data_IF_333641840359
#
_entry.id   IF_333641840359
#
_cell.length_a   1.000
_cell.length_b   1.000
_cell.length_c   1.000
_cell.angle_alpha   90.00
_cell.angle_beta   90.00
_cell.angle_gamma   90.00
#
_symmetry.space_group_name_H-M   'P 1'
#
loop_
_entity.id
_entity.type
_entity.pdbx_description
1 polymer ?
#
# COMPACT_ATOMS: atom_id res chain seq x y z
N UNK A 1 -47.40 39.54 15.23
CA UNK A 1 -47.77 38.86 14.36
C UNK A 1 -47.03 38.35 13.27
N UNK A 2 -45.80 37.48 13.69
CA UNK A 2 -45.65 36.24 13.20
C UNK A 2 -45.03 35.00 13.65
N UNK A 3 -46.07 34.15 13.22
CA UNK A 3 -46.05 32.65 14.00
C UNK A 3 -44.88 32.17 12.76
N UNK A 4 -43.78 31.74 13.16
CA UNK A 4 -42.95 30.44 12.13
C UNK A 4 -43.84 29.16 12.87
N UNK A 5 -44.16 28.72 11.25
CA UNK A 5 -44.79 27.62 11.37
C UNK A 5 -43.41 26.27 11.75
N UNK A 6 -43.16 25.77 12.58
CA UNK A 6 -42.31 24.52 13.08
C UNK A 6 -43.05 23.53 12.53
N UNK A 7 -42.29 23.25 11.50
CA UNK A 7 -42.65 21.87 10.59
C UNK A 7 -41.97 20.66 11.45
N UNK A 8 -43.21 20.19 11.60
CA UNK A 8 -42.90 18.70 12.92
C UNK A 8 -41.77 17.42 12.40
N UNK A 9 -41.62 17.30 11.11
CA UNK A 9 -40.77 16.35 10.83
C UNK A 9 -39.77 16.56 10.02
N UNK A 10 -39.26 18.35 10.48
CA UNK A 10 -37.71 18.74 10.53
C UNK A 10 -37.20 18.98 11.80
N UNK A 11 -37.09 18.29 12.48
CA UNK A 11 -36.94 18.64 14.25
C UNK A 11 -35.46 16.99 13.90
N UNK A 12 -34.79 17.40 12.98
CA UNK A 12 -33.33 16.50 13.12
C UNK A 12 -32.71 17.00 14.44
N UNK A 13 -33.17 16.39 15.35
CA UNK A 13 -32.20 17.21 16.59
C UNK A 13 -31.34 17.60 16.87
N UNK A 14 -30.22 18.63 16.82
CA UNK A 14 -29.05 19.01 16.96
C UNK A 14 -28.22 18.36 17.21
N UNK A 15 -28.74 17.65 18.35
CA UNK A 15 -27.56 17.23 19.42
C UNK A 15 -27.39 15.73 18.83
N UNK A 16 -28.24 15.15 17.85
CA UNK A 16 -28.08 13.42 17.18
C UNK A 16 -27.41 13.74 15.95
N UNK A 17 -27.75 15.00 15.33
CA UNK A 17 -26.82 15.29 14.11
C UNK A 17 -24.88 15.70 14.15
N UNK A 18 -24.98 16.43 15.47
CA UNK A 18 -23.56 16.78 15.82
C UNK A 18 -22.63 15.10 16.17
N UNK A 19 -23.23 14.39 16.79
CA UNK A 19 -22.70 13.21 17.31
C UNK A 19 -22.58 12.08 15.92
N UNK A 20 -23.33 12.24 14.97
CA UNK A 20 -23.20 11.93 13.68
C UNK A 20 -21.78 12.26 12.85
N UNK A 21 -21.85 13.54 12.50
CA UNK A 21 -20.88 13.90 12.19
C UNK A 21 -19.45 13.61 12.77
N UNK A 22 -19.53 13.90 14.07
CA UNK A 22 -18.42 14.23 14.61
C UNK A 22 -17.16 12.08 14.74
N UNK A 23 -18.25 11.42 14.52
CA UNK A 23 -18.10 10.04 14.41
C UNK A 23 -17.22 10.08 13.08
N UNK A 24 -17.64 10.74 12.04
CA UNK A 24 -16.40 10.33 10.75
C UNK A 24 -15.54 11.89 10.24
N UNK A 25 -15.77 13.02 10.81
CA UNK A 25 -15.11 14.11 10.38
C UNK A 25 -13.99 14.64 11.87
N UNK A 26 -14.39 13.72 12.96
CA UNK A 26 -13.90 13.77 13.94
C UNK A 26 -12.68 13.08 14.37
N UNK A 27 -11.34 13.68 15.18
CA UNK A 27 -10.33 12.26 15.26
C UNK A 27 -10.54 10.81 15.81
N UNK A 28 -11.50 10.62 16.45
CA UNK A 28 -12.13 9.32 15.88
C UNK A 28 -11.87 8.78 17.49
N UNK A 29 -11.65 9.58 18.31
CA UNK A 29 -11.27 9.04 20.31
C UNK A 29 -12.45 8.51 20.29
N UNK A 30 -13.53 9.22 20.42
CA UNK A 30 -15.15 8.71 21.06
C UNK A 30 -15.43 7.32 20.70
N UNK A 31 -15.68 7.35 18.84
CA UNK A 31 -16.18 5.87 18.56
C UNK A 31 -14.71 4.74 18.70
N UNK A 32 -13.52 4.95 18.97
CA UNK A 32 -12.26 4.36 19.30
C UNK A 32 -12.53 3.82 20.87
N UNK A 33 -13.32 4.58 21.75
CA UNK A 33 -12.92 4.50 22.84
C UNK A 33 -13.97 3.22 23.66
N UNK A 34 -15.41 3.66 22.65
CA UNK A 34 -16.88 3.29 22.69
C UNK A 34 -16.46 1.33 22.25
N UNK A 35 -15.27 1.74 20.87
CA UNK A 35 -15.03 0.30 20.59
C UNK A 35 -14.59 -0.26 21.42
N UNK A 36 -13.63 0.06 22.29
CA UNK A 36 -12.94 -0.64 23.08
C UNK A 36 -13.23 -0.79 24.64
N UNK A 37 -14.28 -0.52 25.05
CA UNK A 37 -15.45 -0.53 25.66
C UNK A 37 -16.48 -1.79 25.40
N UNK A 38 -16.26 -1.97 24.18
CA UNK A 38 -17.86 -2.81 23.48
C UNK A 38 -18.94 -2.42 23.88
N UNK A 39 -18.86 -1.30 23.52
CA UNK A 39 -20.53 -0.52 23.75
C UNK A 39 -20.83 0.11 22.72
N UNK A 40 -19.81 -0.17 21.33
CA UNK A 40 -20.35 0.36 19.76
C UNK A 40 -21.08 -0.59 19.13
N UNK A 41 -22.14 -0.08 18.93
CA UNK A 41 -23.26 -0.84 17.86
C UNK A 41 -22.68 -1.35 16.63
N UNK A 42 -23.51 -2.13 16.33
CA UNK A 42 -22.63 -2.97 14.94
C UNK A 42 -22.74 -1.99 13.63
N UNK A 43 -23.84 -1.26 13.94
CA UNK A 43 -24.55 -0.18 12.57
C UNK A 43 -23.24 1.23 12.54
N UNK A 44 -23.32 1.17 13.88
CA UNK A 44 -22.44 2.41 13.89
C UNK A 44 -21.24 2.39 13.58
N UNK A 45 -20.95 1.15 14.09
CA UNK A 45 -19.39 0.60 13.57
C UNK A 45 -19.41 0.95 11.74
N UNK A 46 -20.06 -0.04 11.42
CA UNK A 46 -20.21 0.14 9.85
C UNK A 46 -20.37 1.21 9.18
N UNK A 47 -21.34 2.13 9.86
CA UNK A 47 -21.26 3.27 8.79
C UNK A 47 -19.71 4.24 9.04
N UNK A 48 -19.44 4.20 10.38
CA UNK A 48 -18.67 4.84 10.75
C UNK A 48 -17.42 4.45 10.05
N UNK A 49 -16.83 3.22 9.61
CA UNK A 49 -15.78 2.46 8.54
C UNK A 49 -16.12 3.58 7.32
N UNK A 50 -17.18 3.22 6.72
CA UNK A 50 -17.56 3.43 5.78
C UNK A 50 -17.58 5.26 5.23
N UNK A 51 -17.72 6.17 6.23
CA UNK A 51 -18.18 7.01 5.98
C UNK A 51 -16.43 7.48 6.60
N UNK A 52 -15.92 7.33 7.68
CA UNK A 52 -14.29 7.77 7.45
C UNK A 52 -13.96 7.52 6.39
N UNK A 53 -13.67 5.97 5.49
CA UNK A 53 -13.08 6.05 4.10
C UNK A 53 -13.48 6.74 2.96
N UNK A 54 -14.72 7.23 2.97
CA UNK A 54 -15.30 8.01 1.98
C UNK A 54 -14.74 9.50 2.45
N UNK A 55 -14.71 9.86 3.44
CA UNK A 55 -14.36 11.35 4.13
C UNK A 55 -12.30 11.46 3.99
N UNK A 56 -11.98 10.68 4.02
CA UNK A 56 -10.59 10.55 3.94
C UNK A 56 -9.72 10.43 2.13
N UNK A 57 -10.85 9.38 1.44
CA UNK A 57 -10.28 9.22 -0.01
C UNK A 57 -10.88 10.94 -0.48
N UNK A 58 -11.93 11.65 0.14
CA UNK A 58 -12.36 12.62 -0.46
C UNK A 58 -10.96 13.95 -0.07
N UNK A 59 -10.93 14.05 0.88
CA UNK A 59 -9.32 14.83 1.40
C UNK A 59 -8.07 14.82 0.98
N UNK A 60 -7.82 13.49 0.45
CA UNK A 60 -6.72 13.23 -0.09
C UNK A 60 -6.60 13.49 -1.49
N UNK A 61 -7.60 13.00 -2.17
CA UNK A 61 -8.31 13.40 -3.82
C UNK A 61 -8.05 14.77 -4.12
N UNK A 62 -8.38 15.69 -3.09
CA UNK A 62 -9.02 16.88 -3.38
C UNK A 62 -7.29 17.90 -2.93
N UNK A 63 -6.64 17.08 -2.68
CA UNK A 63 -5.29 17.85 -2.49
C UNK A 63 -4.88 17.97 -0.94
N UNK A 64 -6.01 17.86 0.05
CA UNK A 64 -6.10 18.05 1.63
C UNK A 64 -5.04 16.79 2.29
N UNK A 65 -4.60 16.77 3.04
CA UNK A 65 -3.96 15.76 4.20
C UNK A 65 -4.56 15.23 5.32
N UNK A 66 -4.83 14.26 5.20
CA UNK A 66 -6.11 13.35 6.01
C UNK A 66 -4.69 12.51 7.29
N UNK A 67 -3.37 12.91 6.94
CA UNK A 67 -2.50 11.74 8.20
C UNK A 67 -2.93 10.47 7.59
N UNK A 68 -2.28 9.65 8.49
CA UNK A 68 -2.35 8.34 8.05
C UNK A 68 -2.43 7.09 9.34
N UNK A 69 -1.94 8.03 10.26
CA UNK A 69 -1.67 7.09 11.82
C UNK A 69 -3.37 6.86 11.88
N UNK A 70 -4.10 8.06 12.50
CA UNK A 70 -5.42 8.15 13.04
C UNK A 70 -6.40 7.71 12.08
N UNK A 71 -6.38 7.49 10.81
CA UNK A 71 -7.14 6.56 9.78
C UNK A 71 -7.47 5.28 9.89
N UNK A 72 -6.01 4.77 10.05
CA UNK A 72 -5.43 3.20 9.94
C UNK A 72 -5.88 2.78 11.50
N UNK A 73 -5.49 3.82 12.40
CA UNK A 73 -5.97 2.91 13.98
C UNK A 73 -7.40 2.92 13.71
N UNK A 74 -8.30 4.27 13.57
CA UNK A 74 -9.49 3.93 13.77
C UNK A 74 -10.57 2.77 12.87
N UNK A 75 -9.67 2.44 11.32
CA UNK A 75 -10.22 1.30 10.36
C UNK A 75 -9.87 0.21 10.93
N UNK A 76 -9.12 -0.25 11.66
CA UNK A 76 -8.84 -1.82 12.13
C UNK A 76 -9.87 -1.59 13.52
N UNK A 77 -9.86 -0.86 14.20
CA UNK A 77 -10.71 -0.34 15.20
C UNK A 77 -12.41 -1.03 14.85
N UNK A 78 -12.64 0.17 13.98
CA UNK A 78 -14.32 -0.38 13.40
C UNK A 78 -14.29 -2.09 12.85
N UNK A 79 -13.34 -2.45 12.07
CA UNK A 79 -13.52 -3.65 11.58
C UNK A 79 -13.48 -4.71 12.50
N UNK A 80 -12.40 -4.45 13.55
CA UNK A 80 -12.65 -5.20 14.91
C UNK A 80 -13.67 -5.23 15.51
N UNK A 81 -14.70 -4.04 15.73
CA UNK A 81 -15.53 -3.92 16.30
C UNK A 81 -16.74 -4.61 15.55
N UNK A 82 -16.75 -4.99 14.33
CA UNK A 82 -18.00 -5.42 13.37
C UNK A 82 -17.80 -6.67 14.00
N UNK A 83 -16.69 -7.50 13.67
CA UNK A 83 -16.03 -8.72 14.42
C UNK A 83 -16.58 -8.89 16.16
N UNK A 84 -16.64 -8.47 16.96
CA UNK A 84 -17.06 -8.68 18.03
C UNK A 84 -18.61 -8.57 18.04
N UNK A 85 -18.94 -7.44 17.79
CA UNK A 85 -20.75 -7.32 17.57
C UNK A 85 -21.13 -8.90 17.49
N UNK A 86 -20.21 -9.35 15.76
CA UNK A 86 -21.76 -9.91 15.14
C UNK A 86 -22.01 -11.41 15.66
N UNK A 87 -21.15 -12.45 16.68
CA UNK A 87 -21.71 -13.12 17.59
C UNK A 87 -22.87 -12.91 18.57
N UNK A 88 -23.02 -11.86 18.70
CA UNK A 88 -24.33 -11.00 19.22
C UNK A 88 -25.27 -10.99 18.70
N UNK A 89 -25.37 -10.44 17.37
CA UNK A 89 -26.76 -10.56 16.23
C UNK A 89 -27.12 -11.75 16.14
N UNK A 90 -26.36 -12.72 16.23
CA UNK A 90 -26.68 -14.56 15.96
C UNK A 90 -27.11 -15.07 17.47
N UNK A 91 -27.43 -14.31 18.78
CA UNK A 91 -27.92 -14.69 19.76
C UNK A 91 -26.46 -15.73 20.19
N UNK A 92 -25.21 -15.91 19.49
CA UNK A 92 -24.02 -16.83 20.36
C UNK A 92 -23.63 -16.02 20.92
N UNK A 93 -23.89 -14.89 22.48
CA UNK A 93 -23.29 -14.46 23.75
C UNK A 93 -22.46 -15.41 24.34
N UNK A 94 -22.18 -16.81 24.15
CA UNK A 94 -21.16 -17.53 25.05
C UNK A 94 -19.75 -17.65 24.20
N UNK A 95 -20.03 -16.94 23.01
CA UNK A 95 -18.89 -16.71 22.48
C UNK A 95 -18.39 -15.33 22.28
N UNK A 96 -18.88 -14.33 23.49
CA UNK A 96 -18.45 -12.74 23.41
C UNK A 96 -16.72 -13.19 23.89
N UNK A 97 -16.04 -12.29 23.57
CA UNK A 97 -14.84 -11.90 24.26
C UNK A 97 -14.96 -10.60 24.54
N UNK A 98 -13.92 -10.26 25.76
CA UNK A 98 -13.50 -8.59 25.72
C UNK A 98 -13.62 -8.03 24.61
N UNK A 99 -14.11 -6.74 24.42
CA UNK A 99 -13.36 -6.33 22.98
C UNK A 99 -12.43 -5.26 22.78
N UNK A 100 -11.72 -5.15 23.88
CA UNK A 100 -10.16 -4.73 23.70
C UNK A 100 -9.55 -5.93 22.83
N UNK A 101 -9.63 -7.45 23.53
CA UNK A 101 -8.93 -8.59 23.06
C UNK A 101 -8.63 -8.78 21.34
N UNK A 102 -9.61 -8.09 20.80
CA UNK A 102 -9.76 -8.21 19.44
C UNK A 102 -9.45 -6.83 18.87
N UNK A 103 -9.63 -5.53 19.24
CA UNK A 103 -9.72 -4.43 18.87
C UNK A 103 -7.98 -3.78 18.94
N UNK A 104 -7.63 -4.04 19.84
CA UNK A 104 -6.11 -3.48 20.14
C UNK A 104 -5.41 -4.76 19.21
N UNK A 105 -5.22 -5.69 18.88
CA UNK A 105 -4.77 -5.88 17.63
C UNK A 105 -5.03 -5.95 16.06
N UNK A 106 -6.28 -5.79 16.30
CA UNK A 106 -6.39 -4.74 14.94
C UNK A 106 -6.16 -4.19 14.61
N UNK A 107 -6.45 -3.12 15.21
CA UNK A 107 -6.02 -1.85 14.95
C UNK A 107 -4.23 -1.74 14.61
N UNK A 108 -3.81 -2.27 15.36
CA UNK A 108 -2.11 -2.66 15.32
C UNK A 108 -1.94 -3.00 14.55
N UNK A 109 -2.47 -4.00 13.74
CA UNK A 109 -1.87 -4.64 12.41
C UNK A 109 -2.67 -4.03 11.35
N UNK A 110 -4.05 -2.96 10.93
CA UNK A 110 -4.25 -2.05 10.65
C UNK A 110 -3.29 -1.38 10.53
N UNK A 111 -2.56 -0.51 11.37
CA UNK A 111 -1.25 0.77 11.55
C UNK A 111 -0.42 0.20 10.71
N UNK A 112 -0.23 -0.96 10.60
CA UNK A 112 1.69 -1.93 9.87
C UNK A 112 1.01 -2.32 8.43
N UNK A 113 -0.41 -2.09 8.23
CA UNK A 113 -0.60 -2.35 6.81
C UNK A 113 -0.58 -1.36 5.95
N UNK A 114 -1.10 -0.10 6.29
CA UNK A 114 -1.14 1.37 5.93
C UNK A 114 0.13 1.89 6.14
N UNK A 115 0.51 1.55 7.11
CA UNK A 115 1.88 2.91 7.42
C UNK A 115 3.48 2.04 7.23
N UNK A 116 3.08 0.71 7.27
CA UNK A 116 4.40 0.21 7.38
C UNK A 116 5.62 0.41 8.51
N UNK A 117 5.21 0.48 9.47
CA UNK A 117 6.14 0.58 10.67
C UNK A 117 5.79 -0.73 11.75
N UNK A 118 6.29 -1.44 11.56
CA UNK A 118 6.23 -2.66 12.41
C UNK A 118 6.10 -2.43 14.24
N UNK A 119 7.33 -2.45 14.19
CA UNK A 119 8.14 -2.31 15.28
C UNK A 119 7.49 -0.88 16.32
N UNK A 120 7.06 0.40 16.07
CA UNK A 120 6.51 1.62 16.67
C UNK A 120 5.21 1.24 16.70
N UNK A 121 4.43 0.09 15.62
CA UNK A 121 3.40 -0.57 16.34
C UNK A 121 3.02 -1.11 17.58
N UNK A 122 3.78 -2.62 17.36
CA UNK A 122 4.13 -2.99 18.50
C UNK A 122 4.03 -1.92 20.03
N UNK A 123 5.09 -1.06 20.10
CA UNK A 123 5.37 -0.47 20.87
C UNK A 123 3.89 0.91 21.53
N UNK A 124 3.68 1.30 20.76
CA UNK A 124 1.83 1.88 20.75
C UNK A 124 1.18 0.63 21.25
N UNK A 125 0.83 -0.42 20.62
CA UNK A 125 -0.11 -1.51 21.99
C UNK A 125 0.15 -1.73 23.04
N UNK A 126 1.58 -1.66 23.31
CA UNK A 126 2.35 -2.33 24.75
C UNK A 126 2.36 -0.68 25.98
N UNK A 127 2.63 0.42 25.64
CA UNK A 127 2.36 1.61 25.72
C UNK A 127 0.68 2.17 26.45
N UNK A 128 -0.01 2.34 25.00
CA UNK A 128 -1.23 2.46 25.49
C UNK A 128 -2.50 1.87 25.86
N UNK A 129 -1.98 0.34 26.13
CA UNK A 129 -2.76 -0.61 26.40
C UNK A 129 -2.62 -1.14 27.25
N UNK A 130 -1.62 -2.52 27.23
CA UNK A 130 -1.00 -3.01 28.39
C UNK A 130 0.26 -4.00 27.34
N UNK A 131 0.83 -4.70 28.72
CA UNK A 131 1.90 -5.18 27.73
C UNK A 131 1.40 -6.91 27.11
N UNK A 132 0.10 -7.09 28.08
CA UNK A 132 -0.62 -8.41 27.83
C UNK A 132 -1.28 -8.14 26.59
N UNK A 133 -0.92 -7.31 25.16
CA UNK A 133 -1.29 -7.20 23.86
C UNK A 133 -0.79 -7.23 23.66
N UNK A 134 0.59 -7.25 23.66
CA UNK A 134 2.14 -7.86 23.23
C UNK A 134 1.79 -8.68 21.94
N UNK A 135 1.47 -10.17 22.54
CA UNK A 135 1.59 -11.38 22.00
C UNK A 135 0.17 -11.40 21.03
N UNK A 136 -0.94 -10.95 21.26
CA UNK A 136 -1.87 -10.80 20.23
C UNK A 136 -1.70 -10.09 18.95
N UNK A 137 -1.36 -8.51 19.51
CA UNK A 137 -0.89 -7.49 18.51
C UNK A 137 0.69 -8.01 17.51
N UNK A 138 1.22 -8.91 18.19
CA UNK A 138 2.48 -9.50 17.04
C UNK A 138 1.82 -10.87 16.27
N UNK A 139 0.92 -11.30 16.33
CA UNK A 139 0.65 -12.31 15.48
C UNK A 139 -0.28 -11.59 14.52
N UNK A 140 -1.62 -11.16 15.17
CA UNK A 140 -2.61 -9.83 14.36
C UNK A 140 -1.17 -9.17 13.30
N UNK A 141 -0.22 -8.74 13.50
CA UNK A 141 1.00 -8.09 12.88
C UNK A 141 1.21 -8.72 11.72
N UNK A 142 2.07 -10.10 12.11
CA UNK A 142 3.21 -11.41 11.30
C UNK A 142 1.94 -11.91 10.34
N UNK A 143 0.17 -11.43 10.27
CA UNK A 143 -0.54 -12.33 9.57
C UNK A 143 -0.68 -10.84 8.44
N UNK A 144 -0.69 -9.96 9.05
CA UNK A 144 -1.05 -8.51 8.10
C UNK A 144 0.12 -8.52 7.40
N UNK A 145 1.16 -8.39 7.60
CA UNK A 145 2.10 -8.20 7.20
C UNK A 145 2.53 -9.01 5.87
N UNK A 146 2.48 -10.39 6.27
CA UNK A 146 2.49 -11.61 5.40
C UNK A 146 1.48 -11.54 3.89
N UNK A 147 -0.30 -10.69 4.70
CA UNK A 147 -0.93 -10.51 3.61
C UNK A 147 -0.54 -9.30 2.28
N UNK A 148 0.21 -8.11 3.47
CA UNK A 148 -0.05 -6.62 3.19
C UNK A 148 1.36 -6.67 1.98
N UNK A 149 2.34 -7.45 2.31
CA UNK A 149 3.57 -6.63 1.52
C UNK A 149 4.43 -6.22 -0.07
N UNK A 150 2.79 -6.90 -1.06
CA UNK A 150 3.25 -6.00 -1.80
C UNK A 150 3.06 -4.68 -2.37
N UNK A 151 1.81 -4.12 -1.19
CA UNK A 151 1.20 -2.97 -1.19
C UNK A 151 1.65 -2.22 -0.68
N UNK A 152 2.84 -1.56 -0.64
CA UNK A 152 3.11 -0.36 0.65
C UNK A 152 2.40 1.04 -0.25
N UNK A 153 1.71 1.92 0.70
CA UNK A 153 1.13 2.82 0.02
C UNK A 153 2.28 4.02 0.21
N UNK A 154 3.27 3.75 0.94
CA UNK A 154 4.55 4.83 0.86
C UNK A 154 5.64 4.93 -0.32
N UNK A 155 5.65 5.95 -1.07
CA UNK A 155 5.95 6.43 -2.40
C UNK A 155 7.80 5.99 -2.42
N UNK A 156 8.39 6.63 -0.89
CA UNK A 156 9.68 6.37 -0.45
C UNK A 156 10.24 4.84 -0.33
N UNK A 157 9.23 4.18 0.01
CA UNK A 157 9.26 2.50 0.34
C UNK A 157 9.68 2.43 -0.85
N UNK A 158 8.25 2.54 -1.99
CA UNK A 158 8.56 1.59 -3.19
C UNK A 158 9.74 2.20 -4.43
N UNK A 159 9.71 3.52 -4.31
CA UNK A 159 11.05 4.08 -4.80
C UNK A 159 12.72 3.74 -4.38
N UNK A 160 12.49 2.62 -3.54
CA UNK A 160 13.57 1.85 -2.38
C UNK A 160 14.10 0.72 -3.27
N UNK A 161 12.87 0.16 -3.87
CA UNK A 161 12.48 -1.45 -4.36
C UNK A 161 13.29 -0.73 -5.70
N UNK A 162 12.68 0.51 -6.54
CA UNK A 162 13.39 0.46 -8.04
C UNK A 162 14.87 1.59 -8.50
N UNK A 163 14.84 2.07 -7.19
CA UNK A 163 16.54 3.14 -7.27
C UNK A 163 17.08 2.68 -5.64
N UNK A 164 17.84 1.17 -5.98
CA UNK A 164 19.21 0.99 -5.24
C UNK A 164 20.26 1.84 -5.66
N UNK A 165 20.58 2.94 -4.71
CA UNK A 165 21.68 3.72 -5.35
C UNK A 165 23.02 2.73 -4.61
N UNK A 166 23.48 1.79 -5.39
CA UNK A 166 24.87 1.27 -4.43
C UNK A 166 25.84 2.22 -4.29
N UNK A 167 26.37 2.87 -5.21
CA UNK A 167 27.49 4.13 -4.53
C UNK A 167 26.44 5.35 -4.78
N UNK A 168 27.31 6.25 -4.08
CA UNK A 168 26.76 7.96 -4.76
C UNK A 168 27.04 8.39 -5.77
N UNK A 169 26.02 8.58 -6.60
CA UNK A 169 25.69 9.17 -7.56
C UNK A 169 25.53 8.17 -9.16
N UNK A 170 25.77 6.90 -8.46
CA UNK A 170 25.70 5.58 -9.38
C UNK A 170 24.10 4.73 -9.11
N UNK A 171 23.25 4.47 -9.85
CA UNK A 171 21.86 4.04 -9.62
C UNK A 171 22.33 2.50 -10.43
N UNK A 172 21.36 1.74 -9.84
CA UNK A 172 21.19 0.27 -11.04
C UNK A 172 19.52 0.39 -11.49
N UNK A 173 19.25 0.12 -12.97
CA UNK A 173 17.85 0.25 -13.45
C UNK A 173 17.90 -1.44 -14.04
N UNK A 174 16.84 -1.57 -13.80
CA UNK A 174 16.10 -2.90 -14.78
C UNK A 174 15.88 -2.66 -16.33
N UNK A 175 15.99 -3.06 -17.65
CA UNK A 175 15.50 -2.49 -19.12
C UNK A 175 15.05 -3.76 -19.54
N UNK A 176 13.74 -3.53 -20.50
CA UNK A 176 13.58 -4.56 -21.29
C UNK A 176 14.55 -4.69 -22.62
N UNK A 177 14.74 -5.79 -22.96
CA UNK A 177 15.38 -5.43 -24.49
C UNK A 177 14.49 -5.35 -25.56
N UNK A 178 14.92 -3.58 -26.10
CA UNK A 178 13.79 -3.95 -27.24
C UNK A 178 13.86 -4.73 -27.90
N UNK A 179 12.95 -5.21 -29.38
CA UNK A 179 12.63 -6.18 -30.27
C UNK A 179 14.08 -5.68 -31.45
N UNK A 180 14.18 -4.35 -31.44
CA UNK A 180 15.69 -4.37 -32.21
C UNK A 180 17.32 -4.65 -31.70
N UNK A 181 17.10 -5.11 -30.80
CA UNK A 181 18.24 -5.43 -30.01
C UNK A 181 18.10 -7.23 -29.99
N UNK A 182 16.91 -8.03 -30.63
CA UNK A 182 17.06 -9.00 -30.49
C UNK A 182 18.26 -9.74 -31.74
N UNK A 183 18.93 -11.42 -31.20
CA UNK A 183 19.55 -11.46 -31.47
C UNK A 183 20.94 -11.00 -31.84
N UNK A 184 21.32 -9.97 -31.25
CA UNK A 184 22.30 -9.19 -31.02
C UNK A 184 23.36 -9.42 -29.59
N UNK A 185 24.62 -9.31 -29.68
CA UNK A 185 25.51 -9.35 -28.23
C UNK A 185 25.38 -8.33 -27.85
N UNK A 186 26.13 -8.88 -26.44
CA UNK A 186 26.54 -7.41 -25.49
C UNK A 186 27.92 -6.37 -26.23
N UNK A 187 28.46 -7.21 -26.81
CA UNK A 187 29.56 -6.98 -27.65
C UNK A 187 29.21 -6.41 -28.68
N UNK A 188 28.46 -6.82 -29.48
CA UNK A 188 28.38 -5.89 -30.73
C UNK A 188 27.21 -4.34 -29.87
N UNK A 189 26.85 -4.65 -28.98
CA UNK A 189 25.79 -3.24 -28.85
C UNK A 189 26.75 -2.13 -28.11
N UNK A 190 27.77 -2.69 -27.99
CA UNK A 190 29.31 -2.03 -27.03
C UNK A 190 28.49 -0.87 -26.19
N UNK A 191 27.66 -1.08 -25.27
CA UNK A 191 26.56 -0.02 -24.56
C UNK A 191 27.10 0.83 -23.28
N UNK A 192 28.74 0.32 -23.02
CA UNK A 192 29.88 0.68 -22.45
C UNK A 192 30.36 1.99 -22.79
N UNK A 193 30.63 2.04 -24.24
CA UNK A 193 31.10 2.88 -24.73
C UNK A 193 30.14 3.91 -25.48
N UNK A 194 29.61 3.51 -25.72
CA UNK A 194 28.16 4.44 -26.21
C UNK A 194 27.34 5.32 -25.53
N UNK A 195 26.90 4.69 -24.11
CA UNK A 195 25.96 5.32 -23.31
C UNK A 195 26.72 5.51 -21.74
N UNK A 196 27.59 4.90 -21.69
CA UNK A 196 29.03 5.20 -20.60
C UNK A 196 28.29 3.82 -19.23
N UNK A 197 27.19 3.06 -19.59
CA UNK A 197 26.44 2.22 -18.35
C UNK A 197 27.05 0.65 -18.85
N UNK A 198 27.39 0.56 -17.72
CA UNK A 198 27.33 -1.01 -17.29
C UNK A 198 26.75 -2.35 -17.14
N UNK A 199 26.37 -2.84 -17.58
CA UNK A 199 25.59 -4.35 -17.71
C UNK A 199 26.13 -5.29 -16.73
N UNK A 200 25.43 -5.36 -15.23
CA UNK A 200 25.98 -5.99 -14.89
C UNK A 200 25.79 -7.88 -15.22
N UNK A 201 24.22 -7.99 -15.63
CA UNK A 201 23.65 -9.04 -16.06
C UNK A 201 22.52 -8.85 -16.52
N UNK A 202 21.74 -10.59 -16.73
CA UNK A 202 20.32 -10.14 -17.33
C UNK A 202 19.27 -11.12 -16.40
N UNK A 203 18.41 -10.80 -16.39
CA UNK A 203 17.21 -11.69 -15.34
C UNK A 203 16.56 -12.14 -16.75
N UNK A 204 16.63 -13.84 -16.61
CA UNK A 204 16.21 -14.93 -17.56
C UNK A 204 14.26 -14.66 -17.19
N UNK A 205 13.95 -15.01 -17.69
CA UNK A 205 12.48 -14.74 -17.26
C UNK A 205 12.35 -16.21 -16.87
N UNK A 206 11.52 -16.46 -15.93
CA UNK A 206 10.90 -17.78 -15.26
C UNK A 206 10.66 -18.63 -15.93
N UNK A 207 11.47 -19.50 -15.80
CA UNK A 207 11.42 -20.98 -16.64
C UNK A 207 9.80 -21.23 -15.26
N UNK A 208 9.60 -22.61 -15.52
CA UNK A 208 7.84 -22.80 -15.60
C UNK A 208 7.43 -23.03 -13.72
N UNK A 209 8.71 -23.07 -13.27
CA UNK A 209 8.79 -23.15 -11.68
C UNK A 209 8.56 -21.46 -10.93
N UNK A 210 8.14 -20.31 -11.86
CA UNK A 210 7.98 -19.09 -11.84
C UNK A 210 8.68 -18.30 -10.61
N UNK A 211 10.33 -18.64 -11.19
CA UNK A 211 11.50 -18.24 -10.01
C UNK A 211 12.64 -17.36 -11.14
N UNK A 212 12.56 -15.90 -11.16
CA UNK A 212 13.65 -15.02 -11.93
C UNK A 212 14.86 -15.84 -11.73
N UNK A 213 15.44 -16.62 -13.08
CA UNK A 213 17.13 -16.11 -12.64
C UNK A 213 17.94 -15.60 -12.67
N UNK A 214 18.58 -15.02 -12.35
CA UNK A 214 19.95 -13.73 -11.92
C UNK A 214 20.70 -14.32 -12.57
N UNK A 215 21.03 -14.14 -13.93
CA UNK A 215 22.68 -14.66 -14.29
C UNK A 215 22.95 -13.50 -14.04
N UNK A 216 24.32 -13.41 -13.04
CA UNK A 216 25.30 -12.76 -12.97
C UNK A 216 27.08 -13.14 -13.79
N UNK A 217 26.89 -14.49 -14.60
CA UNK A 217 27.66 -14.63 -15.34
C UNK A 217 26.94 -14.63 -16.80
N UNK A 218 27.05 -13.11 -17.19
CA UNK A 218 26.63 -13.14 -18.58
C UNK A 218 28.11 -13.13 -19.30
N UNK A 219 27.67 -14.11 -20.36
CA UNK A 219 28.51 -13.92 -21.30
C UNK A 219 28.36 -13.70 -22.47
N UNK A 220 29.05 -12.34 -23.07
CA UNK A 220 28.86 -11.51 -23.59
C UNK A 220 28.19 -11.64 -25.16
N UNK A 221 28.77 -12.75 -25.27
CA UNK A 221 29.10 -12.99 -26.83
C UNK A 221 27.38 -14.21 -27.14
N UNK A 222 26.83 -14.15 -26.14
CA UNK A 222 25.17 -14.72 -26.12
C UNK A 222 24.28 -13.76 -26.88
N UNK A 223 23.47 -14.01 -27.73
CA UNK A 223 22.74 -13.21 -28.20
C UNK A 223 21.36 -13.14 -27.58
N UNK A 224 20.86 -11.63 -27.31
CA UNK A 224 19.76 -11.19 -26.70
C UNK A 224 18.75 -11.62 -27.45
N UNK A 225 17.50 -12.09 -26.15
CA UNK A 225 16.38 -12.11 -26.37
C UNK A 225 15.53 -11.11 -25.98
N UNK A 226 14.23 -10.51 -26.89
CA UNK A 226 13.05 -9.37 -26.62
C UNK A 226 12.50 -9.85 -25.17
N UNK A 227 12.92 -11.04 -24.40
CA UNK A 227 12.53 -11.53 -23.07
C UNK A 227 12.85 -11.40 -22.14
N UNK A 228 14.73 -10.79 -22.30
CA UNK A 228 15.65 -10.61 -21.38
C UNK A 228 15.50 -9.15 -20.93
N UNK A 229 15.65 -9.71 -19.54
CA UNK A 229 15.79 -7.82 -18.33
C UNK A 229 17.27 -7.60 -18.21
N UNK A 230 17.71 -6.43 -18.93
CA UNK A 230 19.01 -6.21 -18.29
C UNK A 230 19.01 -5.43 -16.98
N UNK A 231 20.17 -5.67 -16.41
CA UNK A 231 20.15 -5.15 -15.25
C UNK A 231 21.62 -3.82 -15.51
N UNK A 232 21.53 -2.93 -15.77
CA UNK A 232 22.36 -1.81 -16.11
C UNK A 232 22.38 -0.86 -14.66
N UNK A 233 23.89 -0.29 -14.54
CA UNK A 233 24.56 0.44 -13.37
C UNK A 233 25.32 1.50 -13.97
N UNK A 234 24.74 3.03 -13.55
CA UNK A 234 25.32 3.74 -14.28
C UNK A 234 25.01 5.33 -13.59
N UNK A 235 26.16 6.42 -13.63
CA UNK A 235 25.35 7.44 -13.19
C UNK A 235 23.65 7.57 -13.33
N UNK A 236 23.28 8.46 -12.90
CA UNK A 236 21.92 8.52 -12.69
C UNK A 236 21.39 9.73 -14.00
N UNK A 237 22.34 10.26 -14.67
CA UNK A 237 22.27 11.15 -15.51
C UNK A 237 22.30 10.14 -16.84
N UNK A 238 23.43 9.56 -17.18
CA UNK A 238 23.87 8.45 -18.14
C UNK A 238 22.62 6.93 -18.27
N UNK A 239 22.00 7.34 -16.93
CA UNK A 239 21.13 6.00 -17.14
C UNK A 239 19.63 6.70 -17.87
N UNK A 240 19.24 8.09 -17.23
CA UNK A 240 18.22 8.65 -17.92
C UNK A 240 18.27 8.60 -19.46
N UNK A 241 19.37 9.13 -19.82
CA UNK A 241 19.72 9.11 -21.27
C UNK A 241 19.42 7.60 -21.85
N UNK A 242 20.30 7.41 -21.52
CA UNK A 242 19.91 5.16 -22.19
C UNK A 242 18.14 5.08 -22.17
N UNK A 243 18.00 5.31 -20.68
CA UNK A 243 15.98 5.09 -21.04
C UNK A 243 15.40 5.52 -21.79
N UNK A 244 15.73 6.83 -22.63
CA UNK A 244 15.11 7.39 -23.12
C UNK A 244 15.67 6.85 -24.55
N UNK A 245 16.54 6.53 -24.84
CA UNK A 245 16.51 5.74 -26.02
C UNK A 245 16.13 4.67 -26.04
N UNK A 246 16.27 3.41 -25.28
CA UNK A 246 15.46 2.31 -25.29
C UNK A 246 13.77 2.57 -25.21
N UNK A 247 13.28 3.17 -24.31
CA UNK A 247 12.29 3.70 -24.50
C UNK A 247 11.64 4.16 -26.11
N UNK A 248 12.02 5.37 -26.81
CA UNK A 248 12.45 5.28 -28.02
C UNK A 248 12.55 4.60 -29.38
N UNK A 249 13.31 3.78 -28.94
CA UNK A 249 13.80 1.72 -29.65
C UNK A 249 11.98 0.96 -29.47
N UNK A 250 11.58 1.34 -28.20
CA UNK A 250 10.39 0.41 -28.20
C UNK A 250 9.32 1.15 -29.05
N UNK A 251 8.68 2.41 -28.91
CA UNK A 251 8.07 2.81 -29.71
C UNK A 251 7.96 3.19 -31.41
N UNK A 252 9.48 2.68 -31.75
CA UNK A 252 9.55 2.94 -33.45
C UNK A 252 9.05 1.16 -34.01
N UNK A 253 9.42 0.38 -32.70
CA UNK A 253 9.20 -1.22 -32.92
C UNK A 253 7.89 -1.56 -32.34
N UNK A 254 6.56 -0.68 -32.27
CA UNK A 254 5.10 -0.82 -32.21
C UNK A 254 4.78 -1.32 -33.32
N UNK A 255 4.16 -2.06 -33.84
CA UNK A 255 3.28 -2.82 -34.98
C UNK A 255 2.69 -1.49 -35.02
N UNK A 256 2.54 -1.26 -36.38
CA UNK A 256 1.59 -0.02 -36.71
C UNK A 256 0.30 -0.80 -36.36
N UNK A 257 -0.26 0.14 -35.92
CA UNK A 257 -1.97 -0.46 -35.49
C UNK A 257 -2.91 -0.10 -36.67
N UNK A 258 -2.44 0.51 -37.79
CA UNK A 258 -3.24 0.92 -38.91
C UNK A 258 -3.23 -0.17 -40.30
N UNK A 259 -3.20 -1.51 -39.86
CA UNK A 259 -3.12 -2.35 -41.11
C UNK A 259 -4.07 -3.46 -40.34
N UNK A 260 -4.92 -3.22 -39.26
CA UNK A 260 -5.90 -3.99 -38.86
C UNK A 260 -7.39 -3.50 -38.99
N UNK A 261 -7.46 -2.72 -40.26
CA UNK A 261 -9.09 -2.41 -41.28
C UNK A 261 -9.32 -3.28 -41.80
#
# INVERSE_FOLDING_TARGET
VQGEAQIPWLSVDSHTSEHGLHLIMGTGEAPIHSALVGELALSVAVIALVGKMVATLTTITSGGSAGLLIPSIYFGTMIATIFVQFPRLLGLDAWSFPAMTLVVPAMTASLVSIVNVPLAAIMFAVEGFSGSYLVPAMLALVISTLLAQRNSIYRTQRERVEKRQILPGYGVRRISVPPSWEGQTLTQLDLRRQYEVNVIGWVEQADDAGLPRVRLDADANLPLSASDILVVLGRAEDLNRFTAVVTAAWETSAPDEDKLS
#
